data_IF_457089762948
#
_entry.id   IF_457089762948
#
_cell.length_a   1.000
_cell.length_b   1.000
_cell.length_c   1.000
_cell.angle_alpha   90.00
_cell.angle_beta   90.00
_cell.angle_gamma   90.00
#
_symmetry.space_group_name_H-M   'P 1'
#
loop_
_entity.id
_entity.type
_entity.pdbx_description
1 polymer ?
#
# COMPACT_ATOMS: atom_id res chain seq x y z
N UNK A 1 14.79 40.71 -32.01
CA UNK A 1 14.09 41.04 -31.00
C UNK A 1 12.82 39.51 -31.12
N UNK A 2 12.64 39.07 -31.57
CA UNK A 2 11.76 37.58 -31.54
C UNK A 2 12.04 36.00 -31.07
N UNK A 3 13.42 35.92 -31.29
CA UNK A 3 14.15 34.94 -30.81
C UNK A 3 14.18 34.97 -29.19
N UNK A 4 14.60 35.89 -28.51
CA UNK A 4 15.04 36.57 -27.30
C UNK A 4 13.15 35.89 -26.67
N UNK A 5 12.52 36.36 -27.10
CA UNK A 5 10.85 36.03 -26.59
C UNK A 5 10.76 35.00 -26.75
N UNK A 6 10.85 33.84 -27.52
CA UNK A 6 10.69 32.75 -27.37
C UNK A 6 11.30 31.80 -26.65
N UNK A 7 12.49 31.90 -26.61
CA UNK A 7 13.23 31.57 -25.57
C UNK A 7 12.85 31.50 -24.06
N UNK A 8 12.82 33.34 -23.33
CA UNK A 8 12.03 33.41 -22.26
C UNK A 8 10.57 32.86 -21.88
N UNK A 9 10.02 33.11 -22.89
CA UNK A 9 8.58 31.83 -22.90
C UNK A 9 8.94 30.04 -23.00
N UNK A 10 9.56 29.75 -23.87
CA UNK A 10 10.02 28.33 -23.51
C UNK A 10 10.28 28.28 -22.15
N UNK A 11 11.18 28.69 -21.96
CA UNK A 11 11.83 28.95 -19.93
C UNK A 11 10.75 28.65 -19.00
N UNK A 12 10.25 29.59 -19.33
CA UNK A 12 8.75 30.07 -18.10
C UNK A 12 7.96 28.66 -18.49
N UNK A 13 7.41 28.30 -19.80
CA UNK A 13 6.22 26.67 -19.54
C UNK A 13 7.38 25.49 -18.74
N UNK A 14 9.06 25.54 -19.30
CA UNK A 14 9.65 24.48 -18.58
C UNK A 14 9.65 24.51 -16.61
N UNK A 15 9.89 25.87 -16.85
CA UNK A 15 9.84 25.71 -14.78
C UNK A 15 7.75 26.36 -14.48
N UNK A 16 7.37 26.01 -15.42
CA UNK A 16 5.56 26.03 -14.88
C UNK A 16 5.25 24.37 -15.07
N UNK A 17 5.71 23.78 -16.09
CA UNK A 17 5.60 22.25 -15.73
C UNK A 17 6.30 21.93 -14.56
N UNK A 18 7.66 21.74 -14.45
CA UNK A 18 8.77 22.04 -12.97
C UNK A 18 7.79 22.06 -11.57
N UNK A 19 7.21 23.24 -11.30
CA UNK A 19 6.02 23.37 -10.34
C UNK A 19 5.18 22.35 -10.35
N UNK A 20 4.83 22.18 -11.60
CA UNK A 20 3.17 21.12 -11.31
C UNK A 20 4.00 19.61 -11.18
N UNK A 21 4.82 19.67 -11.28
CA UNK A 21 5.31 17.66 -11.10
C UNK A 21 5.19 17.83 -9.77
N UNK A 22 3.78 16.70 -9.15
CA UNK A 22 3.38 16.46 -8.21
C UNK A 22 4.80 15.46 -7.30
N UNK A 23 5.38 15.91 -6.11
CA UNK A 23 5.95 14.75 -5.52
C UNK A 23 6.15 13.75 -5.63
N UNK A 24 6.66 12.71 -6.37
CA UNK A 24 6.59 11.44 -6.24
C UNK A 24 7.40 10.78 -4.85
N UNK A 25 6.32 10.92 -3.72
CA UNK A 25 7.05 10.33 -2.56
C UNK A 25 7.30 8.47 -3.04
N UNK A 26 8.41 7.95 -3.13
CA UNK A 26 8.72 6.40 -3.23
C UNK A 26 8.27 6.27 -2.21
N UNK A 27 7.24 4.46 -2.21
CA UNK A 27 7.37 4.09 -0.98
C UNK A 27 8.21 3.42 -0.75
N UNK A 28 8.15 3.25 0.69
CA UNK A 28 9.46 2.02 1.81
C UNK A 28 9.05 0.90 1.05
N UNK A 29 10.44 0.03 1.27
CA UNK A 29 10.26 -1.34 1.03
C UNK A 29 9.28 -1.84 1.63
N UNK A 30 8.63 -1.62 3.60
CA UNK A 30 8.10 -2.13 4.20
C UNK A 30 6.44 -1.65 3.71
N UNK A 31 6.14 -0.76 2.99
CA UNK A 31 4.90 -0.43 2.71
C UNK A 31 4.43 -0.80 1.39
N UNK A 32 5.46 -1.56 0.49
CA UNK A 32 5.40 -2.45 -0.55
C UNK A 32 5.03 -4.04 0.07
N UNK A 33 4.97 -4.19 1.27
CA UNK A 33 4.82 -5.58 1.77
C UNK A 33 3.89 -5.80 3.19
N UNK A 34 3.18 -4.68 3.14
CA UNK A 34 1.67 -4.34 3.95
C UNK A 34 1.25 -5.03 3.72
N UNK A 35 -0.64 -5.30 4.69
CA UNK A 35 -1.64 -5.60 3.98
C UNK A 35 -2.75 -4.87 4.89
N UNK A 36 -4.21 -4.77 4.30
CA UNK A 36 -5.19 -4.10 4.98
C UNK A 36 -6.12 -4.50 4.52
N UNK A 37 -7.46 -4.82 5.34
CA UNK A 37 -8.32 -5.88 5.28
C UNK A 37 -9.67 -4.83 6.09
N UNK A 38 -11.10 -4.80 5.26
CA UNK A 38 -11.94 -4.22 6.05
C UNK A 38 -12.48 -5.35 7.52
N UNK A 39 -12.55 -4.92 8.50
CA UNK A 39 -12.79 -6.02 9.91
C UNK A 39 -14.21 -5.63 10.07
N UNK A 40 -15.19 -6.11 10.59
CA UNK A 40 -16.64 -6.11 10.91
C UNK A 40 -16.90 -5.14 12.30
N UNK A 41 -15.26 -4.71 13.09
CA UNK A 41 -14.81 -4.70 14.42
C UNK A 41 -13.57 -5.01 14.80
N UNK A 42 -13.24 -4.12 15.94
CA UNK A 42 -11.88 -3.77 16.85
C UNK A 42 -11.61 -5.43 17.87
N UNK A 43 -12.47 -6.11 18.12
CA UNK A 43 -12.83 -6.93 19.03
C UNK A 43 -12.01 -8.20 18.66
N UNK A 44 -11.22 -9.08 19.27
CA UNK A 44 -10.17 -9.97 19.50
C UNK A 44 -11.11 -10.92 18.06
N UNK A 45 -11.74 -11.52 17.89
CA UNK A 45 -12.48 -12.05 16.83
C UNK A 45 -12.43 -11.78 15.52
N UNK A 46 -12.69 -10.49 15.60
CA UNK A 46 -12.63 -9.86 14.57
C UNK A 46 -11.17 -9.13 13.80
N UNK A 47 -10.02 -9.26 14.57
CA UNK A 47 -8.85 -9.21 14.86
C UNK A 47 -7.77 -10.35 14.03
N UNK A 48 -8.57 -11.51 14.80
CA UNK A 48 -8.29 -12.69 14.23
C UNK A 48 -8.33 -12.47 13.00
N UNK A 49 -9.91 -12.61 12.29
CA UNK A 49 -10.20 -12.70 11.12
C UNK A 49 -9.27 -11.91 9.84
N UNK A 50 -8.95 -10.60 10.54
CA UNK A 50 -8.11 -9.44 10.07
C UNK A 50 -6.55 -9.91 9.84
N UNK A 51 -6.04 -10.98 10.95
CA UNK A 51 -4.96 -10.94 10.54
C UNK A 51 -4.65 -12.08 9.06
N UNK A 52 -5.95 -12.95 9.45
CA UNK A 52 -5.57 -14.64 8.55
C UNK A 52 -5.46 -13.83 7.00
N UNK A 53 -6.49 -12.97 7.08
CA UNK A 53 -6.82 -12.41 5.38
C UNK A 53 -5.43 -11.58 4.85
N UNK A 54 -4.99 -10.29 6.31
CA UNK A 54 -3.41 -9.99 5.56
C UNK A 54 -2.64 -10.96 5.44
N UNK A 55 -2.56 -11.82 5.66
CA UNK A 55 -1.30 -12.45 5.91
C UNK A 55 -1.39 -13.36 4.31
N UNK A 56 -2.97 -13.55 4.00
CA UNK A 56 -2.90 -14.03 2.64
C UNK A 56 -2.25 -12.92 1.35
N UNK A 57 -2.63 -12.08 2.02
CA UNK A 57 -2.37 -10.42 1.08
C UNK A 57 -0.73 -10.44 0.89
N UNK A 58 0.05 -10.54 2.11
CA UNK A 58 1.35 -10.22 2.24
C UNK A 58 2.32 -11.54 1.28
N UNK A 59 2.07 -12.25 1.63
CA UNK A 59 2.67 -13.98 0.82
C UNK A 59 2.50 -13.70 0.01
N UNK A 60 0.97 -13.64 -1.03
CA UNK A 60 1.09 -13.24 -2.13
C UNK A 60 2.21 -11.91 -2.93
N UNK A 61 1.88 -10.59 -2.06
CA UNK A 61 3.03 -9.10 -2.30
C UNK A 61 3.89 -9.80 -2.57
N UNK A 62 4.81 -10.65 -1.51
CA UNK A 62 5.97 -10.78 -1.37
C UNK A 62 6.45 -12.41 -2.73
N UNK A 63 6.33 -13.46 -2.52
CA UNK A 63 6.13 -14.42 -3.42
C UNK A 63 6.16 -14.55 -4.64
N UNK A 64 5.03 -13.28 -5.07
CA UNK A 64 4.05 -13.61 -6.78
C UNK A 64 3.26 -14.41 -6.84
N UNK A 65 3.07 -15.77 -6.32
CA UNK A 65 2.46 -16.69 -6.33
C UNK A 65 0.81 -16.81 -5.98
N UNK A 66 -0.16 -16.19 -6.28
CA UNK A 66 -1.69 -16.08 -6.77
C UNK A 66 -1.79 -17.61 -6.04
N UNK A 67 -1.32 -18.93 -6.23
CA UNK A 67 -1.76 -19.69 -6.28
C UNK A 67 -1.76 -20.27 -4.92
N UNK A 68 -0.74 -19.48 -4.10
CA UNK A 68 -0.58 -19.97 -2.24
C UNK A 68 -1.43 -19.64 -1.87
N UNK A 69 -2.43 -18.84 -1.92
CA UNK A 69 -3.62 -18.88 -1.05
C UNK A 69 -4.53 -20.19 -0.96
N UNK A 70 -4.18 -21.26 -2.25
CA UNK A 70 -4.84 -22.41 -2.03
C UNK A 70 -4.18 -23.92 -1.54
N UNK A 71 -2.48 -23.08 -1.44
CA UNK A 71 -1.93 -24.33 -0.38
C UNK A 71 -2.65 -25.04 0.69
N UNK A 72 -2.41 -25.90 1.07
CA UNK A 72 -2.62 -27.01 1.84
C UNK A 72 -1.79 -26.09 3.19
N UNK A 73 -0.39 -25.75 3.11
CA UNK A 73 0.39 -25.58 3.57
C UNK A 73 0.23 -23.90 4.50
N UNK A 74 -0.66 -23.17 3.86
CA UNK A 74 -1.37 -21.94 4.16
C UNK A 74 -2.33 -22.24 4.97
N UNK A 75 -3.08 -23.11 5.18
CA UNK A 75 -4.42 -23.56 6.51
C UNK A 75 -3.32 -23.68 7.73
N UNK A 76 -2.26 -24.14 7.91
CA UNK A 76 -1.44 -23.87 9.12
C UNK A 76 -1.23 -22.58 9.43
N UNK A 77 -0.69 -21.73 8.10
CA UNK A 77 -0.05 -20.47 8.69
C UNK A 77 -1.03 -19.36 9.15
N UNK A 78 -2.35 -19.55 8.46
CA UNK A 78 -3.24 -18.90 8.69
C UNK A 78 -4.09 -19.02 10.67
N UNK A 79 -4.08 -20.29 10.83
CA UNK A 79 -4.29 -20.86 12.36
C UNK A 79 -3.48 -19.94 13.57
N UNK A 80 -2.03 -19.44 12.98
CA UNK A 80 -1.17 -19.04 13.98
C UNK A 80 -0.66 -17.72 13.10
N UNK A 81 -1.69 -16.46 12.44
CA UNK A 81 -1.41 -15.24 11.48
C UNK A 81 -0.92 -14.18 12.63
N UNK A 82 -1.86 -14.71 13.77
CA UNK A 82 -1.46 -13.36 15.11
C UNK A 82 0.63 -13.67 15.27
N UNK A 83 0.58 -14.39 15.18
CA UNK A 83 2.48 -14.86 15.43
C UNK A 83 3.31 -13.95 14.35
N UNK A 84 2.94 -13.97 13.11
CA UNK A 84 3.55 -13.35 12.25
C UNK A 84 2.92 -11.83 12.29
N UNK A 85 2.24 -10.71 13.16
CA UNK A 85 2.65 -9.81 12.99
C UNK A 85 3.33 -9.10 14.14
N UNK A 86 4.30 -8.06 13.37
CA UNK A 86 4.75 -7.25 14.23
C UNK A 86 4.19 -5.59 14.79
N UNK A 87 3.01 -5.64 13.83
CA UNK A 87 2.35 -4.50 14.49
C UNK A 87 1.19 -4.55 13.71
N UNK A 88 -0.13 -3.35 14.05
CA UNK A 88 -1.32 -3.24 13.25
C UNK A 88 -1.81 -1.91 14.20
N UNK A 89 -2.33 -1.33 12.94
CA UNK A 89 -3.41 -0.27 12.90
C UNK A 89 -5.15 -0.33 12.94
N UNK A 90 -5.95 0.08 13.44
CA UNK A 90 -7.01 0.46 13.01
C UNK A 90 -6.83 1.38 12.54
N UNK A 91 -7.87 1.79 11.52
CA UNK A 91 -8.44 3.08 10.93
C UNK A 91 -9.58 2.78 10.53
N UNK A 92 -10.11 4.27 10.39
CA UNK A 92 -11.79 4.29 10.22
C UNK A 92 -12.10 4.78 8.46
N UNK A 93 -13.11 3.37 8.53
CA UNK A 93 -13.13 3.73 6.80
C UNK A 93 -13.59 5.30 6.86
N UNK A 94 -14.41 5.68 7.84
CA UNK A 94 -14.90 7.28 6.67
C UNK A 94 -13.99 8.54 7.71
N UNK A 95 -12.84 8.23 8.26
CA UNK A 95 -12.47 9.58 8.54
C UNK A 95 -11.78 10.21 7.28
N UNK A 96 -11.83 11.38 7.40
CA UNK A 96 -11.58 12.26 5.86
C UNK A 96 -12.29 12.21 5.15
N UNK A 97 -13.76 11.99 4.87
CA UNK A 97 -14.76 11.78 3.93
C UNK A 97 -15.68 12.98 4.33
#
# INVERSE_FOLDING_TARGET
MSGFYRLAASLISLIALCLMSCAAIAATTAELYQAQTIVTGTGEPNRQIGFKDCLDKVLVKVSGDQRLTQKPEMLALRGKAADFVQSFRYHDRLEGI
#
